data_IF_576696799100
#
_entry.id   IF_576696799100
#
_cell.length_a   1.000
_cell.length_b   1.000
_cell.length_c   1.000
_cell.angle_alpha   90.00
_cell.angle_beta   90.00
_cell.angle_gamma   90.00
#
_symmetry.space_group_name_H-M   'P 1'
#
loop_
_entity.id
_entity.type
_entity.pdbx_description
1 polymer ?
#
# COMPACT_ATOMS: atom_id res chain seq x y z
N UNK A 1 15.01 -21.45 -3.63
CA UNK A 1 14.48 -20.96 -2.43
C UNK A 1 13.39 -21.21 -1.34
N UNK A 2 13.03 -22.27 -2.25
CA UNK A 2 12.01 -22.92 -1.12
C UNK A 2 12.36 -24.18 0.27
N UNK A 3 13.87 -24.37 -0.10
CA UNK A 3 14.60 -25.11 1.19
C UNK A 3 14.90 -24.19 2.58
N UNK A 4 14.87 -23.30 2.40
CA UNK A 4 15.62 -22.93 3.82
C UNK A 4 13.93 -22.02 4.66
N UNK A 5 13.09 -21.99 4.04
CA UNK A 5 12.09 -22.03 4.74
C UNK A 5 11.57 -23.24 5.55
N UNK A 6 11.61 -24.19 4.81
CA UNK A 6 11.72 -25.67 5.24
C UNK A 6 12.16 -25.93 6.53
N UNK A 7 13.11 -25.71 6.50
CA UNK A 7 14.04 -25.77 7.91
C UNK A 7 14.34 -25.18 8.77
N UNK A 8 13.74 -23.72 9.04
CA UNK A 8 13.57 -22.73 10.27
C UNK A 8 12.44 -23.17 10.79
N UNK A 9 11.27 -24.37 10.47
CA UNK A 9 9.95 -24.41 11.40
C UNK A 9 10.65 -26.22 11.30
N UNK A 10 10.25 -26.27 12.69
CA UNK A 10 10.71 -27.75 13.09
C UNK A 10 9.86 -28.81 13.03
N UNK A 11 8.78 -28.18 12.42
CA UNK A 11 7.61 -29.38 12.16
C UNK A 11 7.30 -29.71 10.57
N UNK A 12 8.29 -31.05 10.55
CA UNK A 12 7.95 -31.64 9.15
C UNK A 12 6.76 -31.16 7.78
N UNK A 13 6.32 -30.24 7.85
CA UNK A 13 5.57 -29.99 6.70
C UNK A 13 5.46 -31.03 5.88
N UNK A 14 4.12 -31.86 5.64
CA UNK A 14 4.17 -32.80 4.35
C UNK A 14 4.48 -32.22 3.35
N UNK A 15 5.57 -33.04 2.57
CA UNK A 15 6.00 -32.05 1.24
C UNK A 15 5.19 -31.79 0.41
N UNK A 16 3.90 -31.83 0.15
CA UNK A 16 2.71 -31.67 -0.20
C UNK A 16 1.88 -30.42 0.19
N UNK A 17 2.18 -29.97 0.77
CA UNK A 17 1.16 -28.82 1.60
C UNK A 17 1.82 -26.92 1.45
N UNK A 18 1.48 -26.65 0.29
CA UNK A 18 1.45 -25.42 0.40
C UNK A 18 1.68 -24.46 1.47
N UNK A 19 2.37 -23.66 2.28
CA UNK A 19 1.97 -22.74 3.36
C UNK A 19 1.14 -21.66 2.89
N UNK A 20 -0.08 -21.44 4.31
CA UNK A 20 -0.91 -20.34 4.16
C UNK A 20 -0.09 -19.85 5.32
N UNK A 21 0.37 -18.32 5.13
CA UNK A 21 0.78 -17.75 5.78
C UNK A 21 0.54 -16.10 5.83
N UNK A 22 0.48 -15.05 6.18
CA UNK A 22 0.37 -13.63 6.34
C UNK A 22 1.88 -13.21 7.25
N UNK A 23 3.00 -12.05 6.00
CA UNK A 23 3.73 -11.30 6.61
C UNK A 23 3.72 -10.48 6.89
N UNK A 24 4.07 -9.94 7.76
CA UNK A 24 3.99 -8.04 8.23
C UNK A 24 5.09 -7.81 7.89
N UNK A 25 5.80 -6.92 7.25
CA UNK A 25 7.32 -6.21 6.76
C UNK A 25 6.94 -5.07 7.09
N UNK A 26 8.11 -4.64 8.93
CA UNK A 26 8.21 -3.95 9.69
C UNK A 26 9.43 -3.22 9.17
N UNK A 27 9.66 -1.87 9.69
CA UNK A 27 11.05 -1.06 9.79
C UNK A 27 11.93 -1.35 10.65
N UNK A 28 11.40 -1.94 12.12
CA UNK A 28 12.09 -2.27 12.56
C UNK A 28 11.95 -3.89 13.56
N UNK A 29 12.76 -4.58 13.78
CA UNK A 29 12.18 -5.75 15.04
C UNK A 29 11.30 -5.33 16.27
N UNK A 30 10.16 -6.07 16.16
CA UNK A 30 9.21 -6.31 17.45
C UNK A 30 9.63 -6.85 18.07
N UNK A 31 9.77 -7.46 19.61
CA UNK A 31 9.35 -8.91 20.08
C UNK A 31 7.85 -8.87 20.28
N UNK A 32 7.62 -9.96 20.41
CA UNK A 32 5.82 -10.30 20.51
C UNK A 32 6.36 -11.26 22.11
N UNK A 33 5.72 -11.22 22.93
CA UNK A 33 5.21 -11.65 24.63
C UNK A 33 3.81 -12.46 23.92
N UNK A 34 4.06 -13.32 25.38
CA UNK A 34 3.04 -13.79 24.95
C UNK A 34 1.54 -13.05 24.86
N UNK A 35 1.54 -12.39 26.14
CA UNK A 35 0.75 -10.92 26.31
C UNK A 35 0.32 -10.25 24.71
N UNK A 36 1.15 -9.89 24.50
CA UNK A 36 1.05 -9.27 23.05
C UNK A 36 0.46 -9.86 21.93
N UNK A 37 0.49 -11.03 21.94
CA UNK A 37 -0.45 -12.64 20.94
C UNK A 37 -1.79 -12.22 21.19
N UNK A 38 -2.07 -12.91 22.74
CA UNK A 38 -3.16 -12.72 23.35
C UNK A 38 -4.05 -11.62 23.51
N UNK A 39 -3.38 -10.25 23.49
CA UNK A 39 -4.08 -9.18 23.41
C UNK A 39 -4.65 -8.92 21.98
N UNK A 40 -3.66 -9.34 21.03
CA UNK A 40 -4.26 -8.81 19.41
C UNK A 40 -5.29 -10.23 18.43
N UNK A 41 -4.95 -11.55 19.51
CA UNK A 41 -6.06 -12.43 18.82
C UNK A 41 -7.20 -12.30 20.01
N UNK A 42 -7.52 -11.90 20.75
CA UNK A 42 -8.54 -11.40 22.02
C UNK A 42 -9.49 -10.14 20.57
N UNK A 43 -8.67 -9.17 20.24
CA UNK A 43 -9.09 -8.36 19.72
C UNK A 43 -9.78 -8.75 18.47
N UNK A 44 -8.86 -9.48 17.66
CA UNK A 44 -9.49 -9.88 16.57
C UNK A 44 -10.30 -10.79 16.46
N UNK A 45 -11.05 -11.42 17.78
CA UNK A 45 -12.28 -12.23 17.43
C UNK A 45 -13.52 -11.89 18.34
N UNK A 46 -13.19 -10.51 18.94
CA UNK A 46 -14.14 -9.54 19.70
C UNK A 46 -14.10 -10.28 20.71
N UNK A 47 -13.78 -11.07 21.68
CA UNK A 47 -13.52 -11.87 22.46
C UNK A 47 -12.24 -11.75 23.25
N UNK A 48 -12.43 -12.55 25.09
CA UNK A 48 -11.70 -12.76 25.54
C UNK A 48 -10.61 -13.49 25.12
N UNK A 49 -9.10 -13.46 25.18
CA UNK A 49 -8.37 -14.70 24.99
C UNK A 49 -6.89 -14.38 25.44
N UNK A 50 -6.88 -15.48 26.73
CA UNK A 50 -6.06 -15.58 27.65
C UNK A 50 -4.46 -16.31 27.28
N UNK A 51 -3.54 -15.60 27.94
CA UNK A 51 -2.04 -15.90 27.62
C UNK A 51 -1.80 -17.16 27.71
N UNK A 52 -2.79 -17.89 28.69
CA UNK A 52 -2.33 -19.59 29.15
C UNK A 52 -2.95 -19.85 27.68
N UNK A 53 -2.95 -19.19 26.82
CA UNK A 53 -3.78 -20.15 25.35
C UNK A 53 -2.49 -20.27 24.69
N UNK A 54 -1.43 -19.32 25.16
CA UNK A 54 -0.26 -18.88 24.15
C UNK A 54 1.05 -19.60 24.15
N UNK A 55 1.88 -20.76 23.59
CA UNK A 55 2.02 -21.53 24.26
C UNK A 55 3.71 -20.30 23.24
N UNK A 56 4.57 -20.51 24.13
CA UNK A 56 6.06 -20.12 23.82
C UNK A 56 6.74 -21.26 23.37
N UNK A 57 6.91 -21.51 22.07
CA UNK A 57 8.00 -22.55 21.45
C UNK A 57 9.48 -22.30 21.23
N UNK A 58 9.70 -21.21 20.76
CA UNK A 58 10.60 -20.39 21.09
C UNK A 58 11.13 -18.99 21.11
N UNK A 59 11.65 -18.20 21.70
CA UNK A 59 11.91 -16.68 22.09
C UNK A 59 11.35 -15.63 20.67
N UNK A 60 9.83 -15.45 21.01
CA UNK A 60 8.93 -14.42 20.26
C UNK A 60 8.37 -15.74 19.07
N UNK A 61 8.42 -16.53 19.56
CA UNK A 61 7.28 -17.64 18.73
C UNK A 61 6.63 -18.30 19.63
N UNK A 62 5.27 -17.99 19.03
CA UNK A 62 3.64 -18.39 19.64
C UNK A 62 2.98 -19.58 18.57
N UNK A 63 2.89 -20.50 19.45
CA UNK A 63 1.99 -21.23 19.15
C UNK A 63 0.41 -21.02 20.01
N UNK A 64 -0.56 -21.29 18.76
CA UNK A 64 -1.95 -21.32 20.06
C UNK A 64 -3.23 -22.26 18.71
N UNK A 65 -4.06 -21.97 19.56
CA UNK A 65 -5.90 -22.62 18.96
C UNK A 65 -6.75 -21.63 19.12
N UNK A 66 -6.65 -21.40 17.95
CA UNK A 66 -8.14 -20.22 17.74
C UNK A 66 -9.37 -20.56 16.96
N UNK A 67 -10.36 -20.67 16.86
CA UNK A 67 -11.40 -20.80 16.02
C UNK A 67 -11.14 -22.23 15.39
N UNK A 68 -10.34 -23.03 16.57
CA UNK A 68 -10.09 -24.26 15.49
C UNK A 68 -8.92 -24.51 14.90
N UNK A 69 -8.35 -23.45 14.39
CA UNK A 69 -7.06 -23.33 13.55
C UNK A 69 -6.15 -23.31 14.23
N UNK A 70 -4.98 -23.64 14.23
CA UNK A 70 -3.25 -24.04 14.41
C UNK A 70 -2.95 -23.16 14.12
N UNK A 71 -2.46 -21.83 14.94
CA UNK A 71 -1.41 -21.11 14.64
C UNK A 71 0.27 -20.85 14.98
N UNK A 72 0.38 -20.06 14.52
CA UNK A 72 2.28 -20.06 15.20
C UNK A 72 2.38 -17.99 14.34
N UNK A 73 2.56 -17.30 15.40
CA UNK A 73 3.04 -15.77 15.43
C UNK A 73 4.23 -16.13 16.06
N UNK A 74 5.28 -15.30 14.98
CA UNK A 74 6.65 -15.26 15.09
C UNK A 74 7.29 -13.72 14.65
N UNK A 75 8.46 -13.56 15.53
CA UNK A 75 9.02 -12.40 15.13
C UNK A 75 10.40 -12.63 14.21
N UNK A 76 10.40 -12.05 13.50
CA UNK A 76 11.95 -12.15 12.84
C UNK A 76 12.49 -10.63 12.88
N UNK A 77 13.71 -10.53 13.80
CA UNK A 77 14.34 -9.42 13.66
C UNK A 77 15.65 -9.12 12.23
N UNK A 78 15.30 -9.83 11.20
CA UNK A 78 15.51 -9.55 9.74
C UNK A 78 14.93 -9.62 8.50
N UNK A 79 14.81 -8.73 7.44
CA UNK A 79 14.43 -8.64 5.97
C UNK A 79 13.94 -10.20 5.59
N UNK A 80 12.17 -10.23 5.34
CA UNK A 80 11.77 -11.34 5.12
C UNK A 80 12.34 -11.79 3.28
N UNK A 81 11.43 -10.49 2.58
CA UNK A 81 11.98 -10.14 1.30
C UNK A 81 13.87 -9.85 0.88
N UNK A 82 14.17 -10.59 0.21
CA UNK A 82 15.46 -10.20 -0.43
C UNK A 82 15.66 -8.83 -0.78
N UNK A 83 16.39 -7.58 -0.10
CA UNK A 83 16.64 -6.45 -0.90
C UNK A 83 17.41 -6.35 -2.21
N UNK A 84 18.11 -7.20 -2.65
CA UNK A 84 18.74 -7.75 -3.94
C UNK A 84 18.26 -8.15 -4.74
N UNK A 85 17.12 -7.72 -5.02
CA UNK A 85 16.13 -8.31 -6.33
C UNK A 85 16.02 -7.18 -7.49
N UNK A 86 15.70 -7.43 -8.40
CA UNK A 86 15.19 -6.19 -9.19
C UNK A 86 14.78 -5.39 -8.94
N UNK A 87 14.06 -4.39 -9.14
CA UNK A 87 12.90 -3.53 -9.19
C UNK A 87 11.47 -4.16 -9.77
N UNK A 88 10.88 -3.52 -8.69
CA UNK A 88 9.34 -4.21 -9.46
C UNK A 88 8.33 -3.12 -10.29
N UNK A 89 9.08 -1.82 -10.21
CA UNK A 89 8.63 -0.81 -11.35
C UNK A 89 7.67 -0.12 -10.37
N UNK A 90 6.96 -0.76 -9.46
CA UNK A 90 6.27 0.22 -8.07
C UNK A 90 7.26 1.03 -7.28
N UNK A 91 7.01 1.89 -7.46
CA UNK A 91 8.63 2.80 -6.49
C UNK A 91 8.03 2.44 -5.08
N UNK A 92 6.44 2.70 -4.57
CA UNK A 92 6.10 2.38 -3.81
C UNK A 92 6.66 0.71 -2.77
N UNK A 93 6.16 0.03 -3.57
CA UNK A 93 6.47 -1.36 -3.29
C UNK A 93 8.42 -1.49 -3.30
N UNK A 94 8.94 -0.78 -3.76
CA UNK A 94 10.50 -0.85 -3.63
C UNK A 94 10.49 -0.38 -2.49
N UNK A 95 10.20 0.94 -2.20
CA UNK A 95 10.26 1.42 -0.98
C UNK A 95 9.99 0.85 0.14
N UNK A 96 8.71 0.02 0.26
CA UNK A 96 8.75 -0.95 1.38
C UNK A 96 9.76 -2.05 1.48
N UNK A 97 10.25 -2.95 0.14
CA UNK A 97 11.07 -3.83 0.39
C UNK A 97 12.53 -3.28 0.66
N UNK A 98 13.35 -2.00 0.00
CA UNK A 98 14.05 -1.51 0.27
C UNK A 98 14.12 -0.73 2.23
N UNK A 99 13.05 -0.46 2.81
CA UNK A 99 12.98 0.30 4.01
C UNK A 99 12.68 -1.18 5.17
N UNK A 100 12.35 -2.57 5.13
CA UNK A 100 12.05 -3.30 5.91
C UNK A 100 13.15 -3.41 6.55
N UNK A 101 13.18 -4.00 8.16
CA UNK A 101 14.32 -4.78 8.40
C UNK A 101 13.84 -5.64 9.02
N UNK A 102 12.68 -5.83 9.16
CA UNK A 102 12.07 -7.04 9.96
C UNK A 102 10.95 -7.51 9.94
N UNK A 103 10.15 -8.83 9.83
CA UNK A 103 8.39 -9.27 9.57
C UNK A 103 8.50 -9.74 11.32
N UNK A 104 6.99 -10.27 11.38
CA UNK A 104 6.22 -10.57 11.67
C UNK A 104 5.46 -11.54 10.96
N UNK A 105 5.66 -13.45 10.96
CA UNK A 105 4.68 -14.36 10.16
C UNK A 105 3.65 -14.65 11.05
N UNK A 106 2.63 -14.78 10.76
CA UNK A 106 1.29 -15.59 11.00
C UNK A 106 0.94 -16.97 10.07
N UNK A 107 1.23 -18.06 10.65
CA UNK A 107 1.53 -19.12 9.60
C UNK A 107 0.26 -20.00 10.12
N UNK A 108 -0.64 -20.54 9.08
CA UNK A 108 -1.81 -21.49 9.44
C UNK A 108 -1.23 -22.84 9.39
N UNK A 109 -1.24 -23.44 10.26
CA UNK A 109 -0.68 -25.63 10.47
C UNK A 109 -1.72 -26.03 9.91
N UNK A 110 -3.06 -25.95 10.61
CA UNK A 110 -4.00 -26.82 10.45
C UNK A 110 -5.80 -25.84 10.34
N UNK A 111 -6.62 -26.42 9.79
CA UNK A 111 -8.01 -25.73 10.17
C UNK A 111 -9.11 -26.95 10.83
N UNK A 112 -10.09 -26.58 11.39
CA UNK A 112 -11.16 -26.69 11.16
C UNK A 112 -11.71 -28.02 10.80
N UNK A 113 -12.55 -28.97 11.19
CA UNK A 113 -13.73 -29.40 10.16
C UNK A 113 -14.36 -28.92 9.16
N UNK A 114 -14.61 -29.12 7.97
CA UNK A 114 -15.42 -27.75 7.21
C UNK A 114 -14.37 -27.10 6.20
N UNK A 115 -13.79 -26.57 7.19
CA UNK A 115 -12.71 -25.48 6.51
C UNK A 115 -11.29 -25.75 5.78
N UNK A 116 -10.70 -24.88 5.33
CA UNK A 116 -9.57 -25.31 4.83
C UNK A 116 -8.69 -24.29 5.94
N UNK A 117 -7.31 -24.14 5.43
CA UNK A 117 -6.27 -23.22 5.56
C UNK A 117 -6.53 -21.75 5.37
N UNK A 118 -6.62 -21.69 4.07
CA UNK A 118 -7.06 -20.73 3.81
C UNK A 118 -7.71 -19.34 4.02
N UNK A 119 -8.69 -20.53 4.51
CA UNK A 119 -10.13 -19.66 5.09
C UNK A 119 -9.73 -18.76 6.49
N UNK A 120 -8.34 -19.70 7.24
CA UNK A 120 -7.57 -18.52 8.52
C UNK A 120 -7.12 -17.13 7.86
N UNK A 121 -7.34 -16.94 6.35
CA UNK A 121 -6.65 -15.70 6.52
C UNK A 121 -7.37 -14.28 6.68
N UNK A 122 -8.68 -14.33 6.51
CA UNK A 122 -9.74 -13.47 7.13
C UNK A 122 -9.50 -13.39 8.75
N UNK A 123 -8.94 -14.24 9.42
CA UNK A 123 -8.55 -14.38 11.05
C UNK A 123 -7.05 -13.85 10.90
N UNK A 124 -6.62 -14.22 10.91
CA UNK A 124 -4.78 -13.95 10.31
C UNK A 124 -4.89 -12.25 9.81
N UNK A 125 -5.89 -11.94 8.82
CA UNK A 125 -5.88 -10.51 8.83
C UNK A 125 -5.85 -9.58 9.64
N UNK A 126 -7.27 -9.82 11.00
CA UNK A 126 -7.86 -9.17 12.06
C UNK A 126 -6.70 -9.15 12.79
N UNK A 127 -5.97 -10.21 12.93
CA UNK A 127 -4.84 -10.31 13.98
C UNK A 127 -3.75 -9.48 13.30
N UNK A 128 -3.46 -9.47 12.22
CA UNK A 128 -2.48 -8.07 11.21
C UNK A 128 -3.53 -7.24 12.09
N UNK A 129 -4.50 -6.54 11.51
CA UNK A 129 -4.93 -5.52 12.23
C UNK A 129 -4.88 -5.03 13.53
N UNK A 130 -5.12 -5.84 14.12
CA UNK A 130 -4.82 -5.80 15.78
C UNK A 130 -3.41 -5.56 16.39
N UNK A 131 -2.24 -6.27 15.62
CA UNK A 131 -0.81 -6.17 15.65
C UNK A 131 -0.59 -4.61 15.01
N UNK A 132 -0.87 -3.84 14.03
CA UNK A 132 -0.95 -3.06 13.36
C UNK A 132 -0.26 -1.64 14.34
N UNK A 133 0.83 -1.14 13.54
CA UNK A 133 1.41 0.09 14.32
C UNK A 133 2.09 1.08 13.25
N UNK A 134 2.57 2.06 13.91
CA UNK A 134 3.15 2.86 13.49
C UNK A 134 4.47 2.61 12.56
N UNK A 135 5.18 1.26 12.94
CA UNK A 135 6.18 0.33 12.35
C UNK A 135 5.79 -0.32 10.83
N UNK A 136 4.73 -1.11 10.63
CA UNK A 136 4.06 -1.55 9.99
C UNK A 136 4.15 -0.85 8.51
N UNK A 137 4.58 -1.81 7.61
CA UNK A 137 4.37 -0.62 6.19
C UNK A 137 3.84 -1.49 4.88
N UNK A 138 3.74 -3.36 5.61
CA UNK A 138 3.21 -4.14 4.43
C UNK A 138 2.93 -5.06 5.08
N UNK A 139 1.83 -6.00 4.41
CA UNK A 139 1.58 -7.40 4.53
C UNK A 139 1.47 -8.02 3.04
N UNK A 140 2.61 -9.13 3.39
CA UNK A 140 2.27 -10.58 2.35
C UNK A 140 2.33 -11.37 2.16
N UNK A 141 1.11 -12.14 1.46
CA UNK A 141 0.69 -13.26 1.85
C UNK A 141 1.55 -14.03 1.12
N UNK A 142 1.66 -15.01 1.61
CA UNK A 142 2.64 -16.57 1.03
C UNK A 142 1.59 -17.19 -0.14
N UNK A 143 0.45 -17.59 0.22
CA UNK A 143 -0.22 -18.75 -0.86
C UNK A 143 -0.76 -16.97 -1.89
N UNK A 144 -0.63 -16.41 -1.99
CA UNK A 144 -1.12 -15.59 -3.00
C UNK A 144 -0.07 -15.23 -3.65
N UNK A 145 1.08 -14.67 -3.07
CA UNK A 145 2.10 -13.77 -3.70
C UNK A 145 1.52 -12.67 -3.94
N UNK A 146 1.09 -12.43 -2.74
CA UNK A 146 0.56 -10.60 -3.12
C UNK A 146 1.21 -10.09 -1.61
N UNK A 147 1.52 -8.95 -2.34
CA UNK A 147 2.30 -7.91 -1.29
C UNK A 147 1.41 -6.88 -1.49
N UNK A 148 0.48 -5.98 -0.66
CA UNK A 148 -0.50 -5.25 -0.49
C UNK A 148 0.34 -4.22 1.26
N UNK A 149 0.68 -2.77 0.57
CA UNK A 149 0.85 -1.99 1.58
C UNK A 149 -0.10 -1.66 2.48
N UNK A 150 0.12 -1.38 4.15
CA UNK A 150 -0.27 -0.95 4.97
C UNK A 150 -0.87 0.33 4.89
N UNK A 151 -1.75 0.90 4.11
CA UNK A 151 -2.62 1.72 4.07
C UNK A 151 -4.20 1.70 5.14
N UNK A 152 -4.81 2.87 5.04
CA UNK A 152 -6.44 3.15 5.65
C UNK A 152 -6.94 1.91 5.02
N UNK A 153 -6.97 1.67 3.67
CA UNK A 153 -7.77 0.99 2.80
C UNK A 153 -7.74 -0.74 3.19
N UNK A 154 -6.40 -1.50 3.54
CA UNK A 154 -5.54 -2.35 3.86
C UNK A 154 -6.64 -2.69 5.36
N UNK A 155 -6.00 -1.77 6.06
CA UNK A 155 -6.35 -1.79 7.20
C UNK A 155 -7.45 -1.98 7.80
N UNK A 156 -8.58 -1.23 7.23
CA UNK A 156 -10.13 -1.45 7.11
C UNK A 156 -10.04 -2.81 6.22
N UNK A 157 -9.86 -3.46 5.33
CA UNK A 157 -10.60 -4.27 4.87
C UNK A 157 -9.84 -5.73 5.75
N UNK A 158 -9.12 -5.54 6.35
CA UNK A 158 -7.95 -6.50 7.23
C UNK A 158 -9.26 -6.64 8.70
N UNK A 159 -9.56 -5.49 9.38
CA UNK A 159 -10.17 -5.26 10.27
C UNK A 159 -11.49 -5.95 10.25
N UNK A 160 -12.68 -5.76 9.23
CA UNK A 160 -13.75 -6.14 8.59
C UNK A 160 -13.73 -7.66 8.50
N UNK A 161 -12.63 -7.68 8.35
CA UNK A 161 -12.25 -9.73 8.20
C UNK A 161 -12.88 -10.16 6.85
N UNK A 162 -11.89 -9.22 5.97
CA UNK A 162 -11.96 -9.48 4.49
C UNK A 162 -10.16 -9.46 4.45
N UNK A 163 -9.87 -10.46 4.58
CA UNK A 163 -8.29 -10.64 4.57
C UNK A 163 -8.12 -11.45 3.24
N UNK A 164 -9.02 -12.62 2.94
CA UNK A 164 -8.79 -13.07 1.33
C UNK A 164 -8.93 -12.55 0.32
N UNK A 165 -9.82 -11.55 0.26
CA UNK A 165 -10.16 -10.66 -0.35
C UNK A 165 -8.95 -9.49 -0.71
N UNK A 166 -8.73 -8.96 0.51
CA UNK A 166 -7.48 -7.99 0.40
C UNK A 166 -6.51 -8.96 -0.16
N UNK A 167 -5.81 -9.79 0.10
CA UNK A 167 -4.88 -10.87 -0.07
C UNK A 167 -4.93 -11.56 -1.80
N UNK A 168 -6.00 -11.20 -2.31
CA UNK A 168 -6.79 -11.45 -3.56
C UNK A 168 -6.94 -10.40 -4.64
N UNK A 169 -6.55 -9.20 -3.71
CA UNK A 169 -6.99 -7.70 -5.26
C UNK A 169 -5.90 -6.94 -4.72
N UNK A 170 -5.14 -6.43 -5.52
CA UNK A 170 -4.82 -4.47 -5.28
C UNK A 170 -5.25 -4.11 -4.79
N UNK A 171 -4.95 -3.50 -3.32
CA UNK A 171 -5.83 -2.80 -2.47
C UNK A 171 -5.00 -1.20 -3.05
N UNK A 172 -3.77 -0.82 -3.36
CA UNK A 172 -3.59 -0.11 -3.68
C UNK A 172 -2.97 0.35 -5.04
N UNK A 173 -2.77 1.67 -6.08
CA UNK A 173 -2.36 1.85 -7.15
C UNK A 173 -1.14 2.27 -7.07
N UNK A 174 -0.75 0.98 -8.26
CA UNK A 174 1.18 1.24 -7.98
C UNK A 174 1.36 2.63 -8.58
N UNK A 175 2.56 3.25 -7.87
CA UNK A 175 3.48 4.67 -7.98
C UNK A 175 4.67 4.05 -9.05
N UNK A 176 4.15 4.25 -10.93
CA UNK A 176 5.31 4.43 -11.38
C UNK A 176 6.28 5.52 -11.56
N UNK A 177 7.18 4.95 -11.37
CA UNK A 177 8.43 6.39 -11.53
C UNK A 177 8.93 6.55 -13.06
N UNK A 178 8.36 7.64 -13.86
CA UNK A 178 8.57 7.90 -15.20
C UNK A 178 9.61 8.84 -15.42
N UNK A 179 10.87 8.76 -16.33
CA UNK A 179 12.28 9.13 -16.18
C UNK A 179 11.76 10.66 -16.91
N UNK A 180 12.27 11.98 -15.75
CA UNK A 180 12.36 12.92 -16.44
C UNK A 180 12.44 12.81 -18.24
N UNK A 181 13.39 12.70 -18.91
CA UNK A 181 13.49 12.02 -20.36
C UNK A 181 12.63 11.85 -21.11
N UNK A 182 11.49 11.25 -20.33
CA UNK A 182 10.21 10.48 -21.02
C UNK A 182 9.40 11.18 -22.40
N UNK A 183 9.74 11.32 -23.56
CA UNK A 183 9.48 11.61 -23.85
C UNK A 183 7.71 11.63 -24.56
N UNK A 184 6.98 11.01 -24.14
CA UNK A 184 5.47 11.11 -24.13
C UNK A 184 4.89 11.70 -22.75
N UNK A 185 5.61 11.72 -21.57
CA UNK A 185 5.66 12.55 -20.58
C UNK A 185 5.86 14.35 -20.59
N UNK A 186 6.78 14.07 -21.35
CA UNK A 186 7.20 15.70 -21.76
C UNK A 186 6.39 16.23 -22.61
N UNK A 187 6.13 15.93 -23.57
CA UNK A 187 4.99 16.26 -24.66
C UNK A 187 3.80 16.51 -24.14
N UNK A 188 3.34 15.33 -23.24
CA UNK A 188 1.81 15.71 -22.44
C UNK A 188 2.00 16.80 -21.63
N UNK A 189 3.32 17.16 -21.17
CA UNK A 189 3.53 18.16 -20.25
C UNK A 189 3.60 19.42 -20.90
N UNK A 190 4.18 19.64 -21.71
CA UNK A 190 4.34 20.68 -22.66
C UNK A 190 3.08 21.08 -23.35
N UNK A 191 1.77 19.94 -23.87
CA UNK A 191 0.92 20.30 -24.57
C UNK A 191 -0.32 20.90 -23.58
N UNK A 192 -0.10 20.36 -21.72
CA UNK A 192 -0.63 21.15 -20.61
C UNK A 192 -0.86 22.13 -20.65
N UNK A 193 0.86 22.40 -20.83
CA UNK A 193 0.98 23.86 -20.18
C UNK A 193 1.15 25.13 -21.71
N UNK A 194 0.90 24.29 -22.44
CA UNK A 194 0.44 25.07 -24.02
C UNK A 194 -1.08 25.54 -24.09
N UNK A 195 -1.52 24.94 -23.64
CA UNK A 195 -2.83 24.72 -23.75
C UNK A 195 -3.56 25.28 -22.37
N UNK A 196 -3.06 25.45 -20.78
CA UNK A 196 -3.69 26.45 -19.57
C UNK A 196 -4.04 27.57 -20.07
N UNK A 197 -3.83 28.73 -21.07
CA UNK A 197 -5.08 29.67 -21.32
C UNK A 197 -6.62 28.66 -21.33
N UNK A 198 -6.76 27.72 -22.08
CA UNK A 198 -7.60 27.57 -22.42
C UNK A 198 -8.46 26.79 -20.43
N UNK A 199 -7.90 26.84 -19.83
CA UNK A 199 -8.24 25.90 -18.47
C UNK A 199 -8.62 27.04 -17.95
N UNK A 200 -7.55 28.15 -18.14
CA UNK A 200 -7.85 29.56 -17.25
C UNK A 200 -9.28 29.81 -17.90
N UNK A 201 -9.47 30.04 -18.94
CA UNK A 201 -10.60 30.14 -20.09
C UNK A 201 -12.00 29.31 -19.21
N UNK A 202 -11.75 28.34 -19.03
CA UNK A 202 -13.14 27.43 -18.21
C UNK A 202 -13.36 27.78 -17.06
N UNK A 203 -11.90 27.73 -16.60
CA UNK A 203 -11.99 28.41 -14.74
C UNK A 203 -12.91 29.38 -14.18
N UNK A 204 -12.94 30.43 -15.56
CA UNK A 204 -13.45 31.96 -15.53
C UNK A 204 -14.72 31.98 -15.66
N UNK A 205 -15.48 30.63 -16.45
CA UNK A 205 -16.44 30.91 -16.87
C UNK A 205 -17.56 29.78 -16.32
N UNK A 206 -17.00 29.21 -15.14
CA UNK A 206 -17.47 27.93 -14.47
C UNK A 206 -18.95 28.04 -13.96
N UNK A 207 -19.65 26.71 -14.38
CA UNK A 207 -20.80 26.63 -13.75
C UNK A 207 -20.67 25.95 -12.14
N UNK A 208 -21.16 25.40 -10.99
CA UNK A 208 -21.38 25.00 -10.45
C UNK A 208 -21.20 23.54 -10.28
N UNK A 209 -21.56 22.86 -11.48
CA UNK A 209 -21.54 21.42 -11.68
C UNK A 209 -20.24 20.90 -12.23
N UNK A 210 -19.39 22.55 -12.63
CA UNK A 210 -18.09 22.32 -13.36
C UNK A 210 -17.26 21.66 -12.53
N UNK A 211 -16.30 20.73 -12.84
CA UNK A 211 -15.01 19.96 -12.25
C UNK A 211 -13.63 20.54 -12.82
N UNK A 212 -12.44 20.69 -11.29
CA UNK A 212 -11.36 21.46 -12.25
C UNK A 212 -10.20 20.57 -11.26
N UNK A 213 -9.68 20.29 -11.97
CA UNK A 213 -8.03 19.38 -11.24
C UNK A 213 -6.69 20.06 -12.13
N UNK A 214 -5.79 19.94 -11.12
CA UNK A 214 -4.64 20.58 -11.98
C UNK A 214 -3.76 19.41 -11.13
N UNK A 215 -2.64 18.96 -12.29
CA UNK A 215 -1.65 18.18 -11.29
C UNK A 215 -0.01 18.94 -11.77
N UNK A 216 0.51 18.93 -10.55
CA UNK A 216 1.46 19.68 -10.79
C UNK A 216 2.61 19.48 -9.91
N UNK A 217 4.14 19.13 -10.11
CA UNK A 217 5.26 18.78 -9.86
C UNK A 217 5.17 19.58 -8.34
N UNK A 218 5.66 19.01 -7.24
CA UNK A 218 6.27 18.82 -5.66
C UNK A 218 7.39 18.45 -5.64
N UNK A 219 8.55 19.29 -4.79
CA UNK A 219 9.69 18.75 -4.37
C UNK A 219 10.58 19.52 -6.06
N UNK A 220 12.08 18.81 -6.06
CA UNK A 220 13.30 18.62 -6.88
C UNK A 220 13.72 17.44 -7.21
N UNK A 221 14.74 17.42 -8.07
CA UNK A 221 15.55 16.18 -8.28
C UNK A 221 14.43 15.12 -9.03
N UNK A 222 15.27 13.98 -8.56
CA UNK A 222 14.59 12.32 -8.35
C UNK A 222 13.39 12.01 -7.42
N UNK A 223 13.29 12.95 -6.25
CA UNK A 223 12.63 12.93 -5.50
C UNK A 223 11.28 13.97 -5.57
N UNK A 224 10.85 14.06 -6.74
CA UNK A 224 10.07 15.38 -6.96
C UNK A 224 8.94 14.62 -6.89
N UNK A 225 7.16 14.48 -7.20
CA UNK A 225 6.20 14.49 -6.95
C UNK A 225 5.13 14.72 -7.75
N UNK A 226 4.38 13.88 -8.79
CA UNK A 226 3.10 15.00 -9.53
C UNK A 226 2.08 14.77 -8.61
N UNK A 227 1.33 15.31 -8.20
CA UNK A 227 -0.05 15.26 -7.24
C UNK A 227 -0.55 15.84 -7.85
N UNK A 228 -2.46 15.52 -7.93
CA UNK A 228 -3.54 16.62 -8.33
C UNK A 228 -4.15 17.03 -7.05
N UNK A 229 -4.61 18.11 -7.29
CA UNK A 229 -5.12 19.28 -6.64
C UNK A 229 -6.41 20.23 -6.54
N UNK A 230 -7.53 20.02 -6.42
CA UNK A 230 -8.64 20.34 -6.37
C UNK A 230 -8.61 22.19 -6.35
N UNK A 231 -9.29 22.99 -7.80
CA UNK A 231 -9.40 24.24 -7.93
C UNK A 231 -9.85 25.27 -7.35
N UNK A 232 -9.75 26.16 -6.81
CA UNK A 232 -10.20 26.86 -5.41
C UNK A 232 -10.02 28.30 -6.78
N UNK A 233 -8.33 28.53 -7.02
CA UNK A 233 -8.23 30.16 -7.39
C UNK A 233 -7.19 29.32 -9.15
N UNK A 234 -7.40 29.88 -9.91
CA UNK A 234 -6.33 29.89 -10.98
C UNK A 234 -6.47 31.12 -12.18
N UNK A 235 -5.40 31.51 -12.68
CA UNK A 235 -5.12 32.75 -13.34
C UNK A 235 -3.69 32.33 -14.51
N UNK A 236 -3.32 33.24 -14.86
CA UNK A 236 -2.63 33.03 -15.86
C UNK A 236 -1.19 32.66 -15.49
N UNK A 237 -0.82 33.17 -13.85
CA UNK A 237 0.37 32.93 -13.64
C UNK A 237 0.27 31.50 -12.64
N UNK A 238 -0.77 30.71 -12.18
CA UNK A 238 -0.71 29.64 -11.81
C UNK A 238 -2.25 29.13 -10.70
N UNK A 239 -1.92 28.65 -10.00
CA UNK A 239 -3.48 27.91 -9.33
C UNK A 239 -2.99 28.24 -7.98
N UNK A 240 -4.36 27.93 -7.30
CA UNK A 240 -4.62 27.67 -5.74
C UNK A 240 -5.29 26.53 -5.32
N UNK A 241 -5.15 25.85 -4.31
CA UNK A 241 -6.52 24.89 -4.10
C UNK A 241 -6.15 23.56 -2.91
N UNK A 242 -6.88 22.67 -3.13
CA UNK A 242 -6.28 21.62 -1.89
C UNK A 242 -6.06 20.18 -2.43
N UNK A 243 -4.97 19.82 -2.35
CA UNK A 243 -4.32 18.91 -2.46
C UNK A 243 -4.97 17.41 -2.19
N UNK A 244 -5.03 16.95 -3.10
CA UNK A 244 -5.72 15.68 -2.90
C UNK A 244 -4.95 13.93 -2.97
N UNK A 245 -3.75 14.64 -3.38
CA UNK A 245 -2.85 12.99 -3.28
C UNK A 245 -2.61 13.17 -2.28
N UNK A 246 -1.97 11.81 -1.42
CA UNK A 246 -0.94 11.53 -0.21
C UNK A 246 0.03 11.24 -0.77
N UNK A 247 1.62 12.54 -1.05
CA UNK A 247 2.61 12.30 -1.00
C UNK A 247 3.46 10.72 -0.40
N UNK A 248 4.02 10.51 -1.19
CA UNK A 248 4.89 9.31 -1.20
C UNK A 248 6.39 9.30 -0.14
N UNK A 249 7.13 10.05 -0.82
CA UNK A 249 8.52 10.49 -0.33
C UNK A 249 9.10 11.73 0.54
N UNK A 250 7.73 12.82 -0.15
CA UNK A 250 7.74 14.54 0.32
C UNK A 250 7.28 14.75 1.97
N UNK A 251 8.07 15.13 3.21
CA UNK A 251 6.99 15.39 4.41
C UNK A 251 5.88 16.16 3.89
N UNK A 252 6.13 17.13 3.07
CA UNK A 252 5.19 18.62 2.94
C UNK A 252 5.33 18.87 1.16
N UNK A 253 3.88 19.23 1.14
CA UNK A 253 2.49 19.33 1.34
C UNK A 253 2.36 17.84 2.13
N UNK A 254 0.60 17.88 2.85
CA UNK A 254 0.07 16.64 2.92
C UNK A 254 -1.26 16.58 2.12
N UNK A 255 -2.10 15.31 1.95
CA UNK A 255 -3.44 15.34 1.41
C UNK A 255 -4.06 15.85 2.09
N UNK A 256 -5.11 17.21 1.51
CA UNK A 256 -6.29 17.86 2.47
C UNK A 256 -5.05 19.06 2.62
N UNK A 257 -3.81 19.58 1.91
CA UNK A 257 -3.07 20.75 2.63
C UNK A 257 -4.05 22.09 1.38
N UNK A 258 -3.91 23.12 1.57
CA UNK A 258 -4.05 24.22 1.06
C UNK A 258 -2.78 24.44 0.46
N UNK A 259 -2.71 24.75 -1.27
CA UNK A 259 -1.24 24.92 -1.68
C UNK A 259 -1.42 25.97 -2.92
N UNK A 260 -0.32 26.91 -3.13
CA UNK A 260 -0.71 27.49 -4.18
C UNK A 260 0.80 26.91 -5.52
N UNK A 261 0.56 26.96 -6.68
CA UNK A 261 1.22 26.52 -7.58
C UNK A 261 1.62 27.28 -8.89
N UNK A 262 2.81 27.73 -8.89
CA UNK A 262 3.19 28.49 -10.31
C UNK A 262 2.79 27.26 -11.38
N UNK A 263 2.27 28.26 -12.54
CA UNK A 263 1.74 27.55 -13.78
C UNK A 263 3.16 26.37 -14.42
N UNK A 264 4.38 26.98 -14.17
CA UNK A 264 5.74 26.16 -14.53
C UNK A 264 5.73 24.54 -13.82
N UNK A 265 5.44 25.11 -12.71
CA UNK A 265 5.28 23.64 -12.02
C UNK A 265 4.15 22.35 -12.44
N UNK A 266 3.03 23.30 -13.22
CA UNK A 266 1.68 22.46 -13.66
C UNK A 266 2.44 21.28 -14.90
N UNK A 267 2.27 20.21 -14.12
CA UNK A 267 2.50 18.59 -15.22
C UNK A 267 1.17 18.58 -16.29
N UNK A 268 -0.19 18.99 -15.77
CA UNK A 268 -1.64 18.53 -16.35
C UNK A 268 -2.40 19.11 -15.71
N UNK A 269 -3.52 18.93 -16.05
CA UNK A 269 -4.99 19.39 -15.77
C UNK A 269 -6.15 18.82 -16.11
N UNK A 270 -7.36 18.78 -15.63
CA UNK A 270 -8.59 18.34 -16.11
C UNK A 270 -10.12 19.45 -15.61
N UNK A 271 -10.27 19.89 -16.81
CA UNK A 271 -11.69 20.98 -17.00
C UNK A 271 -12.83 19.89 -17.02
N UNK A 272 -13.16 19.89 -16.87
CA UNK A 272 -14.96 19.10 -17.15
C UNK A 272 -16.10 20.30 -17.22
N UNK A 273 -16.16 20.77 -18.26
CA UNK A 273 -17.36 21.56 -18.68
C UNK A 273 -18.73 21.48 -19.29
N UNK A 274 -20.01 21.45 -18.49
CA UNK A 274 -20.89 20.92 -19.45
C UNK A 274 -20.49 19.29 -19.53
N UNK A 275 -20.28 18.50 -19.16
CA UNK A 275 -20.30 16.91 -19.02
C UNK A 275 -18.87 16.84 -20.43
N UNK A 276 -18.41 17.37 -20.76
CA UNK A 276 -17.31 17.28 -21.69
C UNK A 276 -16.06 17.72 -20.84
N UNK A 277 -14.67 16.46 -21.03
CA UNK A 277 -13.65 16.21 -19.88
C UNK A 277 -12.51 17.27 -20.90
N UNK A 278 -12.07 18.20 -20.95
CA UNK A 278 -10.79 18.95 -21.55
C UNK A 278 -9.62 18.16 -20.73
N UNK A 279 -8.26 18.33 -20.97
CA UNK A 279 -7.08 17.55 -21.04
C UNK A 279 -7.39 16.28 -20.43
N UNK A 280 -6.20 16.23 -19.23
CA UNK A 280 -5.51 14.55 -18.78
C UNK A 280 -4.91 14.29 -19.88
N UNK A 281 -3.61 15.29 -20.79
CA UNK A 281 -2.63 14.48 -21.39
C UNK A 281 -1.93 13.40 -20.93
N UNK A 282 -1.35 13.26 -19.72
CA UNK A 282 -0.24 12.69 -19.34
C UNK A 282 -1.15 11.53 -18.99
N UNK A 283 -2.03 11.32 -19.41
CA UNK A 283 -2.90 9.42 -19.37
C UNK A 283 -2.33 8.61 -20.09
N UNK A 284 -2.14 9.11 -21.68
CA UNK A 284 -1.24 7.81 -22.59
C UNK A 284 0.08 7.41 -21.86
N UNK A 285 0.62 8.63 -21.01
CA UNK A 285 1.85 8.53 -21.38
C UNK A 285 2.22 7.37 -19.44
N UNK A 286 1.01 8.04 -18.59
CA UNK A 286 1.22 6.92 -17.55
C UNK A 286 0.73 5.53 -17.81
N UNK A 287 -0.47 5.37 -18.67
CA UNK A 287 -1.03 4.42 -19.16
C UNK A 287 0.17 3.16 -19.53
N UNK A 288 0.82 3.81 -20.36
CA UNK A 288 2.31 3.32 -21.29
C UNK A 288 3.05 2.46 -20.28
N UNK A 289 3.95 3.48 -19.55
CA UNK A 289 4.52 2.97 -18.37
C UNK A 289 3.63 2.17 -17.36
N UNK A 290 2.54 2.17 -16.90
CA UNK A 290 2.03 0.78 -16.16
C UNK A 290 2.01 -0.20 -16.95
N UNK A 291 1.91 -0.47 -18.13
CA UNK A 291 1.43 -1.70 -19.42
C UNK A 291 2.88 -2.36 -18.62
N UNK A 292 4.24 -1.37 -18.79
CA UNK A 292 5.59 -1.96 -19.07
C UNK A 292 6.22 -2.75 -17.57
N UNK A 293 5.46 -2.21 -16.47
CA UNK A 293 5.73 -2.80 -14.94
C UNK A 293 4.65 -4.27 -14.73
N UNK A 294 3.45 -4.00 -15.20
CA UNK A 294 2.46 -5.41 -15.09
C UNK A 294 2.30 -6.51 -15.71
#
# INVERSE_FOLDING_TARGET
MFGFVKKLFQRETPPDLDPVALVMLLTEPRVLSRSHVAHAVGQAIEAPFGEGQVVEEAFSYHRLIVLGYELTIGSRPQPYIPKDRPPTGDWRMDGVIQKHEAAILIDCWDAPPGQTREDSTDLMGRIVAALNDDTTLAVFAFHTQRLNVMDEKLLGMLTEGRGREAMETNTSDAIVGIHNEDALMNAAIDEARSRWPEFVAHFARRGSDDGFLVKARFGDGDGAEHMWLTVDAADEEGVAGILQSQPFVLPRPRQGDAVRVERERVSDWIASVNGTAHGNFSDAAIRAAREAIS
#
